data_IF_218983775619
#
_entry.id   IF_218983775619
#
_cell.length_a   1.000
_cell.length_b   1.000
_cell.length_c   1.000
_cell.angle_alpha   90.00
_cell.angle_beta   90.00
_cell.angle_gamma   90.00
#
_symmetry.space_group_name_H-M   'P 1'
#
loop_
_entity.id
_entity.type
_entity.pdbx_description
1 polymer ?
#
# COMPACT_ATOMS: atom_id res chain seq x y z
N UNK A 1 14.16 -42.03 53.31
CA UNK A 1 13.96 -42.49 52.36
C UNK A 1 14.59 -43.75 51.62
N UNK A 2 13.70 -44.71 51.09
CA UNK A 2 14.67 -45.69 50.49
C UNK A 2 15.19 -45.86 48.84
N UNK A 3 16.53 -46.46 48.74
CA UNK A 3 16.76 -46.43 47.13
C UNK A 3 15.59 -46.65 46.43
N UNK A 4 14.79 -47.48 46.77
CA UNK A 4 13.76 -47.80 45.28
C UNK A 4 12.53 -46.55 44.80
N UNK A 5 12.50 -45.49 45.79
CA UNK A 5 11.46 -44.54 45.93
C UNK A 5 11.88 -43.38 44.44
N UNK A 6 13.66 -43.25 45.06
CA UNK A 6 14.47 -42.27 43.97
C UNK A 6 14.11 -42.56 42.73
N UNK A 7 13.64 -43.81 42.07
CA UNK A 7 14.03 -44.00 40.87
C UNK A 7 12.43 -43.78 39.85
N UNK A 8 11.45 -43.94 40.76
CA UNK A 8 10.08 -43.30 40.66
C UNK A 8 9.59 -42.46 40.21
N UNK A 9 10.70 -41.50 41.22
CA UNK A 9 10.42 -39.76 40.72
C UNK A 9 11.40 -39.18 40.20
N UNK A 10 12.31 -40.11 39.54
CA UNK A 10 13.38 -39.69 38.28
C UNK A 10 12.50 -40.06 36.88
N UNK A 11 11.24 -41.50 36.90
CA UNK A 11 11.00 -40.94 35.65
C UNK A 11 9.68 -40.89 35.45
N UNK A 12 8.84 -40.22 36.44
CA UNK A 12 7.94 -39.39 36.63
C UNK A 12 8.56 -37.62 36.07
N UNK A 13 9.84 -37.27 36.59
CA UNK A 13 10.04 -36.16 36.09
C UNK A 13 10.54 -36.32 34.21
N UNK A 14 11.05 -36.95 33.98
CA UNK A 14 11.46 -37.25 32.55
C UNK A 14 9.94 -37.41 31.73
N UNK A 15 9.39 -37.73 32.02
CA UNK A 15 8.03 -38.05 31.57
C UNK A 15 7.32 -36.77 30.72
N UNK A 16 7.04 -35.71 32.15
CA UNK A 16 6.73 -34.71 32.07
C UNK A 16 7.53 -33.54 31.24
N UNK A 17 8.93 -34.10 31.19
CA UNK A 17 10.19 -32.98 30.45
C UNK A 17 9.87 -33.11 28.79
N UNK A 18 9.93 -34.21 28.39
CA UNK A 18 9.33 -34.73 27.05
C UNK A 18 8.22 -34.37 26.68
N UNK A 19 7.54 -34.75 27.67
CA UNK A 19 5.17 -33.85 27.16
C UNK A 19 5.80 -32.24 26.93
N UNK A 20 6.43 -31.63 27.72
CA UNK A 20 6.67 -30.30 27.97
C UNK A 20 7.69 -29.79 26.66
N UNK A 21 8.72 -30.77 26.04
CA UNK A 21 9.40 -30.63 25.01
C UNK A 21 8.88 -31.05 23.42
N UNK A 22 7.90 -31.77 23.46
CA UNK A 22 7.03 -32.41 22.64
C UNK A 22 5.69 -31.10 22.52
N UNK A 23 5.18 -30.85 23.88
CA UNK A 23 4.29 -29.56 23.47
C UNK A 23 4.97 -28.27 22.76
N UNK A 24 6.19 -28.03 23.46
CA UNK A 24 6.70 -26.56 22.97
C UNK A 24 7.26 -26.93 21.12
N UNK A 25 7.41 -28.44 21.01
CA UNK A 25 7.81 -28.20 19.11
C UNK A 25 6.74 -28.29 18.67
N UNK A 26 5.59 -29.10 19.00
CA UNK A 26 4.03 -28.66 18.30
C UNK A 26 3.66 -27.09 18.37
N UNK A 27 3.28 -26.43 19.27
CA UNK A 27 3.58 -24.65 19.14
C UNK A 27 4.15 -24.49 18.76
N UNK A 28 5.74 -24.27 18.08
CA UNK A 28 6.49 -23.98 17.21
C UNK A 28 6.30 -24.32 15.86
N UNK A 29 5.12 -25.34 15.71
CA UNK A 29 4.72 -25.87 14.26
C UNK A 29 3.42 -25.45 14.39
N UNK A 30 2.70 -24.86 15.00
CA UNK A 30 1.16 -24.17 14.70
C UNK A 30 1.28 -22.77 14.48
N UNK A 31 2.81 -21.78 15.32
CA UNK A 31 3.10 -20.71 14.51
C UNK A 31 4.19 -20.53 13.41
N UNK A 32 4.00 -21.46 12.58
CA UNK A 32 4.61 -21.45 10.74
C UNK A 32 3.91 -20.18 10.26
N UNK A 33 4.91 -19.32 9.82
CA UNK A 33 4.60 -17.97 9.59
C UNK A 33 4.04 -18.06 8.08
N UNK A 34 3.74 -19.42 7.34
CA UNK A 34 2.94 -20.18 6.63
C UNK A 34 1.64 -19.64 5.83
N UNK A 35 1.05 -19.32 7.04
CA UNK A 35 -0.48 -19.28 7.18
C UNK A 35 -1.07 -17.91 7.89
N UNK A 36 -0.12 -17.03 8.04
CA UNK A 36 0.02 -15.51 7.86
C UNK A 36 0.45 -14.41 6.99
N UNK A 37 1.12 -15.68 6.10
CA UNK A 37 1.70 -15.05 4.77
C UNK A 37 1.07 -15.40 3.32
N UNK A 38 0.08 -16.03 3.49
CA UNK A 38 -0.51 -16.95 2.44
C UNK A 38 -1.75 -16.01 2.13
N UNK A 39 -2.22 -14.67 2.98
CA UNK A 39 -3.28 -14.25 2.71
C UNK A 39 -2.68 -12.94 2.29
N UNK A 40 -1.56 -12.49 1.94
CA UNK A 40 -0.87 -11.05 1.95
C UNK A 40 -0.51 -11.27 0.43
N UNK A 41 -0.98 -11.95 -0.76
CA UNK A 41 -0.81 -12.05 -2.23
C UNK A 41 -1.99 -11.71 -2.41
N UNK A 42 -3.01 -10.96 -2.13
CA UNK A 42 -3.99 -10.20 -3.20
C UNK A 42 -2.98 -10.07 -4.55
N UNK A 43 -4.19 -11.00 -5.31
CA UNK A 43 -4.00 -10.39 -7.21
C UNK A 43 -4.30 -8.74 -7.06
N UNK A 44 -3.05 -7.86 -7.43
CA UNK A 44 -3.64 -6.78 -7.19
C UNK A 44 -4.47 -6.03 -8.41
N UNK A 45 -5.74 -6.37 -8.47
CA UNK A 45 -6.21 -6.30 -9.75
C UNK A 45 -6.07 -5.05 -10.28
N UNK A 46 -5.41 -5.17 -11.42
CA UNK A 46 -5.14 -3.74 -12.31
C UNK A 46 -6.64 -3.27 -12.76
N UNK A 47 -6.28 -1.93 -12.72
CA UNK A 47 -7.31 -0.94 -12.77
C UNK A 47 -6.87 0.34 -13.49
N UNK A 48 -7.76 0.31 -14.63
CA UNK A 48 -7.55 1.50 -15.94
C UNK A 48 -7.77 2.80 -15.07
N UNK A 49 -7.07 3.91 -15.32
CA UNK A 49 -7.37 5.76 -14.87
C UNK A 49 -6.79 6.36 -16.09
N UNK A 50 -7.83 7.40 -16.43
CA UNK A 50 -7.58 8.19 -17.26
C UNK A 50 -7.34 9.47 -17.02
N UNK A 51 -6.09 9.68 -16.92
CA UNK A 51 -5.44 11.11 -16.69
C UNK A 51 -5.76 11.86 -18.16
N UNK A 52 -6.40 13.16 -17.91
CA UNK A 52 -6.59 14.46 -18.69
C UNK A 52 -5.81 16.16 -18.27
N UNK A 53 -4.93 16.00 -18.72
CA UNK A 53 -4.25 17.45 -18.83
C UNK A 53 -5.36 18.08 -20.14
N UNK A 54 -4.71 19.80 -20.28
CA UNK A 54 -4.62 20.36 -21.04
C UNK A 54 -4.00 20.22 -22.72
N UNK A 55 -2.87 19.31 -22.07
CA UNK A 55 -2.38 18.89 -23.70
C UNK A 55 -2.71 17.43 -23.83
N UNK A 56 -2.96 16.72 -23.41
CA UNK A 56 -2.98 15.22 -23.55
C UNK A 56 -4.20 14.34 -22.61
N UNK A 57 -4.67 13.15 -23.17
CA UNK A 57 -5.15 12.37 -22.79
C UNK A 57 -4.44 11.36 -22.59
N UNK A 58 -4.14 10.77 -21.25
CA UNK A 58 -3.57 9.47 -21.45
C UNK A 58 -3.87 8.11 -20.50
N UNK A 59 -4.15 7.40 -20.85
CA UNK A 59 -4.54 5.87 -20.53
C UNK A 59 -3.42 5.19 -19.52
N UNK A 60 -3.57 5.41 -18.23
CA UNK A 60 -2.58 4.40 -17.46
C UNK A 60 -3.01 3.07 -16.70
N UNK A 61 -2.02 2.14 -16.48
CA UNK A 61 -2.46 0.54 -15.86
C UNK A 61 -2.11 1.01 -14.29
N UNK A 62 -2.81 1.44 -13.52
CA UNK A 62 -2.83 0.69 -11.93
C UNK A 62 -3.13 -0.39 -10.96
N UNK A 63 -3.17 -0.25 -10.48
CA UNK A 63 -3.42 -1.45 -9.31
C UNK A 63 -4.53 -0.57 -8.05
N UNK A 64 -5.42 -1.27 -7.48
CA UNK A 64 -6.16 -1.12 -6.95
C UNK A 64 -5.48 -0.46 -5.40
N UNK A 65 -6.18 0.84 -4.95
CA UNK A 65 -5.53 1.67 -3.42
C UNK A 65 -4.39 2.07 -3.77
N UNK A 66 -3.87 1.94 -4.98
CA UNK A 66 -2.59 2.93 -5.22
C UNK A 66 -3.06 4.27 -5.00
N UNK A 67 -2.20 5.39 -4.84
CA UNK A 67 -2.31 6.55 -4.37
C UNK A 67 -1.84 7.30 -5.92
N UNK A 68 -3.10 8.80 -6.32
CA UNK A 68 -2.60 9.45 -7.06
C UNK A 68 -1.72 9.82 -7.32
N UNK A 69 -0.45 9.89 -6.56
CA UNK A 69 0.80 10.73 -6.48
C UNK A 69 1.67 9.62 -7.07
N UNK A 70 1.60 7.95 -6.34
CA UNK A 70 2.44 7.37 -6.99
C UNK A 70 1.89 6.72 -8.27
N UNK A 71 0.93 6.78 -8.56
CA UNK A 71 0.64 6.43 -10.36
C UNK A 71 1.19 7.92 -11.14
N UNK A 72 1.08 9.17 -10.54
CA UNK A 72 1.46 10.05 -11.38
C UNK A 72 3.32 9.81 -11.54
N UNK A 73 4.26 9.30 -10.50
CA UNK A 73 5.38 9.58 -9.87
C UNK A 73 5.79 8.56 -11.18
N UNK A 74 5.16 6.95 -10.78
CA UNK A 74 5.56 6.14 -12.22
C UNK A 74 5.65 6.49 -13.56
N UNK A 75 4.53 7.33 -13.92
CA UNK A 75 3.82 7.91 -15.19
C UNK A 75 5.29 8.75 -15.33
N UNK A 76 5.78 9.66 -14.66
CA UNK A 76 6.96 10.19 -15.13
C UNK A 76 8.37 9.57 -14.86
N UNK A 77 8.49 8.62 -14.39
CA UNK A 77 9.75 8.00 -14.12
C UNK A 77 9.61 6.95 -15.92
N UNK A 78 8.39 7.02 -16.12
CA UNK A 78 8.39 5.98 -18.02
C UNK A 78 8.65 7.26 -18.52
N UNK A 79 8.30 8.34 -18.69
CA UNK A 79 8.43 9.68 -19.37
C UNK A 79 6.93 9.75 -20.20
N UNK A 80 6.00 9.59 -19.48
CA UNK A 80 4.36 9.35 -20.18
C UNK A 80 3.66 10.41 -19.60
N UNK A 81 4.46 11.28 -18.69
CA UNK A 81 3.39 13.10 -18.21
C UNK A 81 5.14 13.10 -17.15
N UNK A 82 4.45 14.59 -17.73
CA UNK A 82 5.52 15.66 -16.97
C UNK A 82 4.68 16.36 -15.72
N UNK A 83 5.22 16.38 -14.51
CA UNK A 83 4.70 17.11 -13.90
C UNK A 83 5.81 17.31 -12.30
N UNK A 84 5.89 18.65 -11.55
CA UNK A 84 6.04 18.78 -10.62
C UNK A 84 5.11 19.46 -9.55
N UNK A 85 6.16 19.66 -8.31
CA UNK A 85 5.38 20.13 -7.21
C UNK A 85 6.64 20.21 -5.61
N UNK A 86 5.73 19.64 -4.81
CA UNK A 86 6.42 20.29 -3.62
C UNK A 86 5.79 18.86 -2.50
N UNK A 87 6.47 18.38 -2.47
CA UNK A 87 6.07 17.80 -0.74
C UNK A 87 5.79 18.53 0.52
N UNK A 88 4.90 18.45 1.25
CA UNK A 88 4.61 19.52 2.88
C UNK A 88 4.68 17.71 3.73
N UNK A 89 5.51 17.80 4.82
CA UNK A 89 5.53 17.10 5.77
C UNK A 89 3.79 16.80 6.32
N UNK A 90 3.21 15.64 6.74
CA UNK A 90 1.92 15.29 7.26
C UNK A 90 0.81 15.87 5.86
N UNK A 91 0.73 16.42 5.17
CA UNK A 91 0.00 16.85 4.26
C UNK A 91 0.31 15.87 2.65
N UNK A 92 1.30 15.70 2.54
CA UNK A 92 1.60 14.79 1.51
C UNK A 92 2.20 15.92 0.40
N UNK A 93 1.77 15.11 -1.39
CA UNK A 93 2.75 16.45 -2.19
C UNK A 93 1.63 16.74 -2.86
N UNK A 94 1.91 18.51 -2.97
CA UNK A 94 1.05 19.51 -3.34
C UNK A 94 1.83 19.33 -5.06
N UNK A 95 0.71 19.31 -6.10
CA UNK A 95 1.40 19.68 -7.43
C UNK A 95 1.32 21.23 -7.60
N UNK A 96 2.28 21.79 -8.01
CA UNK A 96 2.34 22.92 -8.79
C UNK A 96 2.10 22.63 -10.42
N UNK A 97 2.53 21.96 -11.07
CA UNK A 97 2.94 21.69 -12.77
C UNK A 97 2.19 20.08 -13.09
N UNK A 98 1.47 20.39 -14.10
CA UNK A 98 1.43 18.64 -14.83
C UNK A 98 0.95 19.63 -16.17
N UNK A 99 1.48 18.19 -17.17
CA UNK A 99 1.70 19.09 -18.25
C UNK A 99 2.11 20.46 -18.62
N UNK A 100 0.88 21.34 -19.50
CA UNK A 100 1.44 22.85 -19.79
C UNK A 100 0.83 23.55 -18.71
N UNK A 101 0.09 22.64 -17.66
CA UNK A 101 -0.67 23.63 -16.90
C UNK A 101 0.24 23.99 -15.49
N UNK A 102 -0.14 25.35 -14.96
CA UNK A 102 1.23 25.84 -14.08
C UNK A 102 0.23 26.45 -12.89
N UNK A 103 0.14 26.23 -11.99
CA UNK A 103 -0.31 26.82 -10.93
C UNK A 103 0.57 28.33 -10.30
N UNK A 104 -0.36 29.26 -10.84
CA UNK A 104 0.62 30.67 -10.21
C UNK A 104 -0.83 31.88 -10.74
N UNK A 105 -0.09 33.04 -11.26
CA UNK A 105 -0.40 34.12 -11.64
C UNK A 105 -2.13 34.20 -11.29
N UNK A 106 -2.50 34.08 -9.68
CA UNK A 106 -3.83 34.33 -9.33
C UNK A 106 -4.32 33.22 -10.00
N UNK A 107 -4.22 32.09 -10.61
CA UNK A 107 -5.17 30.61 -10.83
C UNK A 107 -4.59 29.96 -9.72
N UNK A 108 -5.14 28.94 -9.32
CA UNK A 108 -5.31 27.49 -9.18
C UNK A 108 -4.95 26.18 -9.62
N UNK A 109 -4.01 25.33 -9.31
CA UNK A 109 -4.11 24.51 -10.42
C UNK A 109 -4.68 23.07 -9.34
N UNK A 110 -6.33 23.06 -9.81
CA UNK A 110 -6.90 21.84 -9.12
C UNK A 110 -7.23 20.55 -10.27
N UNK A 111 -7.73 19.43 -9.25
CA UNK A 111 -7.84 18.36 -10.01
C UNK A 111 -9.17 17.71 -9.91
N UNK A 112 -9.67 17.34 -10.53
CA UNK A 112 -11.12 16.76 -10.32
C UNK A 112 -11.03 15.02 -10.90
N UNK A 113 -11.97 14.24 -10.11
CA UNK A 113 -12.48 12.67 -10.51
C UNK A 113 -13.79 12.77 -10.77
N UNK A 114 -13.81 12.11 -11.96
CA UNK A 114 -14.88 11.67 -12.31
C UNK A 114 -15.83 13.26 -12.44
N UNK A 115 -15.32 14.56 -13.17
CA UNK A 115 -15.72 15.28 -12.90
C UNK A 115 -16.21 16.13 -11.92
N UNK A 116 -15.53 15.86 -10.52
CA UNK A 116 -16.15 16.26 -9.23
C UNK A 116 -14.63 16.67 -8.78
N UNK A 117 -14.48 17.79 -7.80
CA UNK A 117 -13.39 18.52 -7.30
C UNK A 117 -13.24 17.96 -6.69
N UNK A 118 -11.89 17.36 -6.90
CA UNK A 118 -11.58 16.56 -5.73
C UNK A 118 -11.32 16.98 -4.04
N UNK A 119 -11.38 16.16 -3.11
CA UNK A 119 -11.69 16.89 -2.07
C UNK A 119 -10.48 16.68 -0.70
N UNK A 120 -9.39 16.08 -1.07
CA UNK A 120 -8.34 15.60 -0.71
C UNK A 120 -7.52 15.62 -1.51
N UNK A 121 -6.19 15.57 -1.05
CA UNK A 121 -4.48 15.77 -1.95
C UNK A 121 -4.40 14.50 -2.92
N UNK A 122 -3.28 14.80 -3.83
CA UNK A 122 -2.85 13.54 -4.45
C UNK A 122 -2.33 12.36 -3.97
N UNK A 123 -1.72 12.76 -3.17
CA UNK A 123 -1.14 11.63 -2.10
C UNK A 123 -1.84 10.62 -1.22
N UNK A 124 -3.27 11.27 -1.16
CA UNK A 124 -4.88 10.33 -0.07
C UNK A 124 -5.40 9.76 -1.10
N UNK A 125 -5.64 10.24 -2.05
CA UNK A 125 -6.74 9.84 -3.02
C UNK A 125 -6.30 8.07 -3.55
N UNK A 126 -7.48 7.39 -3.06
CA UNK A 126 -7.16 5.92 -3.13
C UNK A 126 -7.92 5.86 -4.63
N UNK A 127 -6.75 5.53 -6.20
CA UNK A 127 -7.31 5.64 -7.29
C UNK A 127 -8.33 4.05 -7.17
N UNK A 128 -9.31 4.18 -8.17
CA UNK A 128 -10.67 3.16 -8.42
C UNK A 128 -10.54 3.31 -9.91
N UNK A 129 -10.74 1.58 -10.47
CA UNK A 129 -11.05 1.33 -11.55
C UNK A 129 -12.11 2.09 -12.25
N UNK A 130 -11.39 3.02 -13.97
CA UNK A 130 -12.40 3.67 -14.42
C UNK A 130 -12.47 5.04 -13.98
N UNK A 131 -11.57 5.35 -13.06
CA UNK A 131 -11.89 6.48 -12.51
C UNK A 131 -10.87 7.76 -14.00
N UNK A 132 -11.64 9.27 -14.24
CA UNK A 132 -11.41 10.08 -14.34
C UNK A 132 -10.29 11.24 -14.14
N UNK A 133 -9.17 11.14 -14.23
CA UNK A 133 -8.91 12.75 -12.98
C UNK A 133 -8.51 13.53 -14.39
N UNK A 134 -9.44 14.70 -14.08
CA UNK A 134 -8.65 15.77 -14.93
C UNK A 134 -8.26 17.12 -14.39
N UNK A 135 -7.10 17.95 -14.68
CA UNK A 135 -6.84 18.85 -14.30
C UNK A 135 -7.13 20.49 -14.82
N UNK A 136 -7.21 21.22 -13.87
CA UNK A 136 -7.34 22.93 -14.57
C UNK A 136 -6.91 23.23 -14.04
N UNK A 137 -6.76 24.91 -14.60
CA UNK A 137 -6.31 25.93 -13.95
C UNK A 137 -7.64 26.90 -14.01
N UNK A 138 -8.24 26.88 -12.42
CA UNK A 138 -9.22 28.26 -11.98
C UNK A 138 -8.70 29.65 -11.34
#
# INVERSE_FOLDING_TARGET
MSKKQYKIIFISGLAVVVLFWAFSQTQKKILSPELITAEKKSEVANIFVTIITDDTILRLISHRGQSLYDMLTLAKENNQIKFSGKMYPGLGFFVTDIGTLHSGDGKNLLYYINGKEATVGVSAYALKDGDIVEWKLE
#
